data_IF_683026773424
#
_entry.id   IF_683026773424
#
_cell.length_a   1.000
_cell.length_b   1.000
_cell.length_c   1.000
_cell.angle_alpha   90.00
_cell.angle_beta   90.00
_cell.angle_gamma   90.00
#
_symmetry.space_group_name_H-M   'P 1'
#
loop_
_entity.id
_entity.type
_entity.pdbx_description
1 polymer ?
#
# COMPACT_ATOMS: atom_id res chain seq x y z
N UNK A 1 0.58 1.29 -12.57
CA UNK A 1 -0.77 0.91 -12.88
C UNK A 1 -0.56 -0.12 -11.84
N UNK A 2 -1.89 -0.59 -11.09
CA UNK A 2 -2.42 -1.53 -10.37
C UNK A 2 -3.32 -2.41 -10.47
N UNK A 3 -2.99 -3.22 -10.59
CA UNK A 3 -3.96 -4.51 -11.01
C UNK A 3 -4.65 -5.76 -10.15
N UNK A 4 -6.00 -5.46 -9.72
CA UNK A 4 -6.59 -6.33 -8.53
C UNK A 4 -7.59 -7.29 -8.95
N UNK A 5 -7.47 -8.95 -8.38
CA UNK A 5 -8.38 -9.37 -8.80
C UNK A 5 -9.71 -9.47 -8.30
N UNK A 6 -11.19 -9.42 -9.27
CA UNK A 6 -11.91 -9.86 -8.18
C UNK A 6 -12.76 -10.96 -8.27
N UNK A 7 -14.05 -10.86 -7.53
CA UNK A 7 -14.74 -12.15 -7.02
C UNK A 7 -14.40 -13.38 -7.82
N UNK A 8 -14.34 -13.05 -9.22
CA UNK A 8 -14.86 -14.10 -10.27
C UNK A 8 -13.53 -14.16 -11.09
N UNK A 9 -12.29 -13.89 -10.79
CA UNK A 9 -10.63 -14.04 -11.09
C UNK A 9 -10.70 -12.99 -12.10
N UNK A 10 -11.36 -12.28 -12.36
CA UNK A 10 -11.05 -11.01 -13.59
C UNK A 10 -10.32 -10.35 -13.53
N UNK A 11 -9.16 -9.52 -14.04
CA UNK A 11 -8.65 -8.98 -13.42
C UNK A 11 -9.08 -7.17 -13.92
N UNK A 12 -8.91 -6.24 -12.44
CA UNK A 12 -9.10 -5.12 -12.57
C UNK A 12 -7.84 -4.18 -12.52
N UNK A 13 -7.74 -3.21 -13.46
CA UNK A 13 -6.76 -2.43 -13.02
C UNK A 13 -7.19 -0.79 -12.84
N UNK A 14 -6.37 -0.13 -12.12
CA UNK A 14 -6.46 1.03 -11.77
C UNK A 14 -4.91 1.58 -11.89
N UNK A 15 -5.16 2.82 -12.67
CA UNK A 15 -3.88 4.03 -13.25
C UNK A 15 -3.99 4.85 -12.15
N UNK A 16 -3.00 4.94 -10.51
CA UNK A 16 -3.21 6.06 -9.90
C UNK A 16 -1.71 6.49 -9.16
N UNK A 17 -1.48 7.22 -8.45
CA UNK A 17 -0.08 7.48 -7.54
C UNK A 17 0.27 6.00 -6.66
N UNK A 18 1.11 5.50 -6.32
CA UNK A 18 1.40 5.13 -5.40
C UNK A 18 2.91 5.30 -4.40
N UNK A 19 2.76 4.59 -3.56
CA UNK A 19 4.06 4.26 -2.45
C UNK A 19 4.70 2.94 -2.56
N UNK A 20 6.14 3.47 -2.96
CA UNK A 20 6.98 1.73 -2.76
C UNK A 20 7.05 1.48 -1.35
N UNK A 21 7.07 0.27 -1.14
CA UNK A 21 6.84 -0.15 0.16
C UNK A 21 7.98 -1.47 0.35
N UNK A 22 8.93 -1.97 -0.91
CA UNK A 22 10.25 -2.81 -1.04
C UNK A 22 11.08 -1.77 -0.34
N UNK A 23 12.08 -1.74 0.79
CA UNK A 23 12.71 -0.85 1.56
C UNK A 23 14.10 -0.15 0.44
N UNK A 24 14.59 0.09 0.35
CA UNK A 24 15.76 1.15 -0.25
C UNK A 24 16.79 0.00 -0.55
N UNK A 25 16.94 -0.72 0.29
CA UNK A 25 17.92 -1.92 -0.39
C UNK A 25 18.00 -2.95 -1.19
N UNK A 26 16.31 -3.24 -1.21
CA UNK A 26 15.87 -4.11 -2.13
C UNK A 26 15.72 -3.98 -3.22
N UNK A 27 15.06 -2.59 -3.10
CA UNK A 27 14.75 -1.77 -4.26
C UNK A 27 15.79 -1.25 -5.10
N UNK A 28 17.17 -1.35 -4.84
CA UNK A 28 18.38 -1.18 -5.48
C UNK A 28 18.87 -2.44 -6.16
N UNK A 29 18.33 -3.85 -5.46
CA UNK A 29 19.02 -4.79 -5.54
C UNK A 29 18.34 -6.54 -6.15
N UNK A 30 17.01 -6.08 -6.01
CA UNK A 30 15.92 -7.14 -6.55
C UNK A 30 15.34 -6.38 -7.55
N UNK A 31 15.22 -7.00 -8.60
CA UNK A 31 14.35 -7.15 -10.10
C UNK A 31 13.00 -6.55 -9.64
N UNK A 32 12.34 -6.82 -8.61
CA UNK A 32 10.80 -6.24 -8.49
C UNK A 32 10.72 -6.32 -7.08
N UNK A 33 9.94 -4.99 -7.02
CA UNK A 33 9.46 -4.10 -6.30
C UNK A 33 8.61 -3.65 -5.90
N UNK A 34 7.86 -3.58 -4.59
CA UNK A 34 6.23 -3.86 -4.32
C UNK A 34 5.91 -2.31 -3.86
N UNK A 35 5.03 -2.06 -4.77
CA UNK A 35 3.73 -1.07 -4.72
C UNK A 35 2.14 -1.43 -3.57
N UNK A 36 1.87 -0.52 -3.35
CA UNK A 36 0.51 -0.16 -3.06
C UNK A 36 0.16 1.21 -3.79
N UNK A 37 -1.32 1.24 -4.01
CA UNK A 37 -2.02 2.42 -4.88
C UNK A 37 -2.42 3.38 -3.81
N UNK A 38 -2.69 4.32 -3.97
CA UNK A 38 -2.87 5.68 -3.91
C UNK A 38 -4.13 6.21 -3.88
N UNK A 39 -5.35 5.62 -3.10
CA UNK A 39 -6.72 5.92 -3.69
C UNK A 39 -7.20 7.06 -2.92
N UNK A 40 -8.19 7.78 -3.98
CA UNK A 40 -8.60 9.08 -3.58
C UNK A 40 -9.96 8.80 -2.18
N UNK A 41 -9.59 9.81 -1.29
CA UNK A 41 -10.75 9.65 0.01
C UNK A 41 -12.36 10.49 -0.91
N UNK A 42 -12.47 11.43 -1.80
CA UNK A 42 -13.54 11.47 -2.31
C UNK A 42 -14.40 10.21 -3.03
N UNK A 43 -14.09 9.06 -2.96
CA UNK A 43 -14.88 7.94 -3.37
C UNK A 43 -15.27 7.20 -1.93
N UNK A 44 -15.03 7.74 -0.99
CA UNK A 44 -15.08 7.05 0.23
C UNK A 44 -16.34 7.87 0.94
N UNK A 45 -17.46 7.43 1.30
CA UNK A 45 -18.64 8.05 2.10
C UNK A 45 -18.53 7.94 3.82
N UNK A 46 -17.53 7.74 4.30
CA UNK A 46 -17.20 8.24 5.82
C UNK A 46 -15.23 8.35 5.66
N UNK A 47 -14.92 9.59 5.19
CA UNK A 47 -13.17 9.56 5.75
C UNK A 47 -12.57 9.88 6.32
N UNK A 48 -13.50 10.01 7.92
CA UNK A 48 -12.96 10.41 9.11
C UNK A 48 -12.29 8.91 9.24
N UNK A 49 -13.08 8.01 9.12
CA UNK A 49 -12.67 6.83 9.87
C UNK A 49 -11.34 6.10 9.20
N UNK A 50 -11.13 6.93 7.73
CA UNK A 50 -9.96 6.35 7.02
C UNK A 50 -8.68 7.19 7.56
N UNK A 51 -9.27 8.58 7.95
CA UNK A 51 -8.19 9.60 8.22
C UNK A 51 -7.80 9.55 9.81
N UNK A 52 -8.59 8.37 10.77
CA UNK A 52 -8.64 8.17 11.99
C UNK A 52 -6.91 6.56 11.83
N UNK A 53 -7.40 6.66 10.96
CA UNK A 53 -5.76 5.36 10.92
C UNK A 53 -6.83 4.01 11.66
N UNK A 54 -7.25 3.68 11.99
CA UNK A 54 -8.44 2.38 12.77
C UNK A 54 -7.96 1.56 12.00
N UNK A 55 -8.88 1.67 10.94
CA UNK A 55 -8.89 0.48 9.42
C UNK A 55 -7.43 0.04 9.25
N UNK A 56 -7.27 -1.64 9.74
CA UNK A 56 -5.97 -2.09 9.61
C UNK A 56 -5.16 -1.68 8.29
N UNK A 57 -5.67 -2.08 6.75
CA UNK A 57 -5.91 -2.38 5.65
C UNK A 57 -5.47 -1.04 4.74
N UNK A 58 -5.79 -0.02 5.61
CA UNK A 58 -5.97 1.58 4.92
C UNK A 58 -4.87 2.61 5.41
N UNK A 59 -3.87 3.28 5.57
CA UNK A 59 -3.11 3.80 5.76
C UNK A 59 -3.09 5.39 5.06
N UNK A 60 -3.48 6.30 6.11
CA UNK A 60 -3.34 7.87 6.05
C UNK A 60 -2.49 8.54 6.31
N UNK A 61 -1.94 9.69 5.51
CA UNK A 61 -0.71 10.11 6.23
C UNK A 61 -1.57 11.81 6.18
N UNK A 62 -1.42 12.55 7.25
CA UNK A 62 -2.25 13.71 7.22
C UNK A 62 -0.80 14.85 7.25
N UNK A 63 -0.41 14.70 5.58
CA UNK A 63 0.41 15.64 4.82
C UNK A 63 -0.07 16.26 3.80
N UNK A 64 0.08 17.48 3.83
CA UNK A 64 -0.29 18.29 2.72
C UNK A 64 -0.32 17.88 0.92
N UNK A 65 0.55 17.08 0.43
CA UNK A 65 0.62 16.44 -0.54
C UNK A 65 0.04 16.09 -1.09
N UNK A 66 -0.41 14.31 -0.03
CA UNK A 66 -1.27 13.76 -0.27
C UNK A 66 -2.99 13.51 0.33
N UNK A 67 -3.04 14.78 0.93
CA UNK A 67 -4.39 15.00 2.27
C UNK A 67 -5.53 14.29 1.77
N UNK A 68 -5.47 14.18 0.07
CA UNK A 68 -6.62 13.80 -0.56
C UNK A 68 -7.08 12.18 -0.89
N UNK A 69 -5.78 11.56 -0.22
CA UNK A 69 -5.25 10.22 -0.73
C UNK A 69 -5.23 9.29 0.24
N UNK A 70 -5.36 8.11 0.89
CA UNK A 70 -5.32 7.04 0.99
C UNK A 70 -4.45 5.71 0.90
N UNK A 71 -3.46 4.91 1.45
CA UNK A 71 -3.24 3.96 0.82
C UNK A 71 -3.65 2.78 1.20
N UNK A 72 -4.25 1.54 0.04
CA UNK A 72 -4.93 0.41 -0.02
C UNK A 72 -3.59 -0.77 0.25
N UNK A 73 -3.26 -1.02 1.33
CA UNK A 73 -2.24 -1.83 2.17
C UNK A 73 -2.44 -3.56 1.37
N UNK A 74 -4.09 -3.40 1.30
CA UNK A 74 -4.89 -4.89 0.72
C UNK A 74 -4.27 -5.18 -0.93
N UNK A 75 -4.14 -4.00 -1.48
CA UNK A 75 -3.81 -4.17 -2.83
C UNK A 75 -2.14 -4.18 -3.53
N UNK A 76 -1.46 -4.67 -3.00
CA UNK A 76 -0.17 -4.91 -3.40
C UNK A 76 0.19 -5.61 -4.29
N UNK A 77 0.77 -4.45 -5.10
CA UNK A 77 1.61 -5.08 -6.85
C UNK A 77 2.85 -4.74 -6.94
N UNK A 78 3.84 -5.90 -7.59
CA UNK A 78 5.12 -6.63 -7.52
C UNK A 78 5.62 -6.06 -8.70
N UNK A 79 6.09 -5.11 -8.83
CA UNK A 79 6.14 -4.18 -10.45
C UNK A 79 7.77 -4.58 -10.80
N UNK A 80 8.50 -5.18 -11.76
CA UNK A 80 9.64 -4.86 -12.58
C UNK A 80 10.11 -3.40 -11.68
N UNK A 81 11.37 -3.16 -11.07
CA UNK A 81 12.69 -2.78 -11.23
C UNK A 81 12.66 -1.56 -12.40
N UNK A 82 13.19 -1.88 -13.28
CA UNK A 82 13.81 -1.85 -14.60
C UNK A 82 12.56 -1.03 -15.41
N UNK A 83 11.40 -0.80 -15.28
CA UNK A 83 10.03 -0.37 -16.08
C UNK A 83 10.54 0.93 -14.91
N UNK A 84 10.28 0.80 -13.71
CA UNK A 84 9.61 2.00 -12.90
C UNK A 84 11.27 3.16 -13.18
N UNK A 85 12.11 2.93 -13.35
CA UNK A 85 13.55 3.50 -13.60
C UNK A 85 13.78 4.06 -14.19
N UNK A 86 13.61 3.58 -15.69
CA UNK A 86 13.21 3.73 -16.49
C UNK A 86 12.20 5.03 -16.87
N UNK A 87 10.74 4.37 -16.71
CA UNK A 87 10.37 5.65 -16.65
C UNK A 87 10.20 7.16 -15.67
N UNK A 88 11.13 6.42 -14.96
CA UNK A 88 11.46 7.80 -14.40
C UNK A 88 12.54 8.98 -14.57
N UNK A 89 13.18 7.89 -15.32
CA UNK A 89 14.35 8.73 -16.63
C UNK A 89 13.99 9.32 -17.60
N UNK A 90 12.60 8.30 -18.02
CA UNK A 90 12.13 9.32 -19.15
C UNK A 90 10.85 10.55 -18.85
N UNK A 91 11.05 10.79 -17.17
CA UNK A 91 9.98 11.67 -17.04
C UNK A 91 8.20 10.79 -16.81
N UNK A 92 8.06 10.03 -17.17
CA UNK A 92 6.63 9.68 -17.07
C UNK A 92 6.22 9.40 -15.85
N UNK A 93 7.02 8.78 -14.72
CA UNK A 93 6.61 8.48 -13.38
C UNK A 93 7.89 9.89 -12.69
N UNK A 94 6.87 10.74 -11.94
CA UNK A 94 7.71 11.69 -10.90
C UNK A 94 7.40 11.35 -9.53
N UNK A 95 8.55 11.32 -8.86
CA UNK A 95 8.59 11.01 -7.17
C UNK A 95 8.05 12.23 -6.64
N UNK A 96 6.82 11.99 -5.89
CA UNK A 96 6.10 12.94 -5.25
C UNK A 96 6.74 13.25 -3.90
N UNK A 97 6.97 12.45 -2.79
CA UNK A 97 7.93 12.70 -1.49
C UNK A 97 8.28 11.21 -1.36
N UNK A 98 9.17 12.08 -0.15
CA UNK A 98 9.40 10.46 0.64
C UNK A 98 9.35 10.48 2.37
N UNK A 99 8.67 9.67 2.63
CA UNK A 99 8.65 9.64 4.39
C UNK A 99 9.52 10.13 4.59
N UNK A 100 8.96 11.35 5.58
CA UNK A 100 10.00 11.25 7.13
C UNK A 100 10.06 10.39 8.12
N UNK A 101 10.72 10.56 9.16
CA UNK A 101 11.01 9.50 10.27
C UNK A 101 9.93 9.18 10.94
N UNK A 102 8.38 9.89 11.25
CA UNK A 102 7.10 9.86 11.70
C UNK A 102 6.39 9.14 11.20
N UNK A 103 6.17 9.67 9.34
CA UNK A 103 5.73 8.70 8.64
C UNK A 103 5.96 7.30 8.26
N UNK A 104 7.30 7.31 8.28
CA UNK A 104 8.10 5.69 8.41
C UNK A 104 7.48 5.20 9.60
N UNK A 105 7.61 5.49 10.76
CA UNK A 105 7.28 4.78 11.92
C UNK A 105 5.60 4.62 11.82
N UNK A 106 4.97 5.57 11.08
CA UNK A 106 3.21 4.68 11.30
C UNK A 106 3.34 3.98 9.94
N UNK A 107 4.01 4.16 9.14
CA UNK A 107 4.24 2.86 8.14
C UNK A 107 4.20 1.55 8.77
N UNK A 108 5.60 1.80 9.13
CA UNK A 108 6.33 -0.02 9.92
C UNK A 108 4.96 0.05 10.79
N UNK A 109 4.39 0.65 11.81
CA UNK A 109 2.88 -0.06 12.86
C UNK A 109 1.95 -0.36 12.13
N UNK A 110 1.44 0.38 10.81
CA UNK A 110 0.62 0.42 10.23
C UNK A 110 0.61 -2.00 9.14
N UNK A 111 1.94 -2.11 8.37
CA UNK A 111 2.44 -3.15 7.70
C UNK A 111 2.69 -4.30 9.13
N UNK A 112 2.70 -4.24 10.12
CA UNK A 112 3.11 -5.16 11.33
C UNK A 112 1.48 -5.52 11.62
N UNK A 113 0.31 -4.56 11.58
CA UNK A 113 -0.97 -4.84 12.20
C UNK A 113 -1.53 -5.43 10.56
N UNK A 114 -1.58 -5.31 9.84
CA UNK A 114 -2.02 -5.63 8.49
C UNK A 114 -1.79 -7.25 8.15
N UNK A 115 -0.01 -7.32 8.39
CA UNK A 115 0.67 -8.62 8.29
C UNK A 115 0.64 -9.83 9.28
N UNK A 116 0.76 -9.26 10.59
CA UNK A 116 1.47 -9.45 11.64
C UNK A 116 0.32 -9.58 12.84
N UNK A 117 -1.26 -9.18 13.01
CA UNK A 117 -2.01 -8.93 13.98
C UNK A 117 -2.22 -10.47 14.18
N UNK A 118 -1.88 -10.51 15.29
CA UNK A 118 -2.32 -12.16 16.15
C UNK A 118 -3.40 -12.55 15.96
N UNK A 119 -3.69 -13.83 15.00
CA UNK A 119 -4.91 -14.50 14.96
C UNK A 119 -5.46 -15.14 16.27
N UNK A 120 -6.77 -14.24 16.60
CA UNK A 120 -7.72 -14.36 17.92
C UNK A 120 -7.78 -16.17 18.36
N UNK A 121 -7.13 -16.16 19.37
CA UNK A 121 -7.21 -17.33 20.37
C UNK A 121 -8.18 -18.14 19.76
N UNK A 122 -9.32 -17.98 19.14
CA UNK A 122 -10.61 -18.90 19.21
C UNK A 122 -10.15 -19.55 17.46
N UNK A 123 -9.76 -18.65 16.58
CA UNK A 123 -9.52 -18.81 15.12
C UNK A 123 -8.89 -20.01 15.14
N UNK A 124 -7.25 -20.20 16.55
CA UNK A 124 -6.58 -21.18 16.47
C UNK A 124 -6.76 -22.58 16.98
N UNK A 125 -8.24 -21.91 17.87
CA UNK A 125 -8.42 -23.71 18.28
C UNK A 125 -9.34 -24.35 17.10
N UNK A 126 -10.38 -23.74 16.06
CA UNK A 126 -11.27 -23.88 14.76
C UNK A 126 -10.12 -24.61 13.63
N UNK A 127 -8.60 -24.09 13.81
CA UNK A 127 -7.94 -24.69 12.65
C UNK A 127 -7.07 -26.15 13.24
N UNK A 128 -7.13 -26.25 14.15
CA UNK A 128 -6.33 -27.89 14.90
C UNK A 128 -7.50 -28.68 14.53
N UNK A 129 -8.34 -28.47 14.04
CA UNK A 129 -9.22 -29.58 13.48
C UNK A 129 -9.86 -29.60 12.24
N UNK A 130 -8.83 -29.41 11.51
CA UNK A 130 -8.93 -29.64 10.14
C UNK A 130 -7.82 -30.55 9.99
#
# INVERSE_FOLDING_TARGET
MFYKPNATGDLSYLKTKGILLSNTCDAERDDFIVFAPLLSLAAVSNQEIIKSNTIYQFLYFPDTIISEYYVDLSWLNSLPREIITTRIEQGKINKVGSLNRLGYYLFLCKIKVQLMHPEDSGVQIERAVV
#
